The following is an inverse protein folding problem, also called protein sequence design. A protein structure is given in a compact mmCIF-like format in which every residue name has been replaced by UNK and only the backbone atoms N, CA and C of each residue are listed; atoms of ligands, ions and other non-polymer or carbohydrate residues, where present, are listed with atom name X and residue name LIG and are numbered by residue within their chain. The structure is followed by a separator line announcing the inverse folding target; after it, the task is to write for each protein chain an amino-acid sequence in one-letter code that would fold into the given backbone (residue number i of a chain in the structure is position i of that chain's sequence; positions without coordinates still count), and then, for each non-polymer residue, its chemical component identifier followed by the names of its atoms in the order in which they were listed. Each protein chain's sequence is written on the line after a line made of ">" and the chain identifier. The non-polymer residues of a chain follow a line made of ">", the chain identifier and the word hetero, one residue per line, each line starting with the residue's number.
data_IF_296731501908
#
_entry.id   IF_296731501908
#
_cell.length_a   1.000
_cell.length_b   1.000
_cell.length_c   1.000
_cell.angle_alpha   90.00
_cell.angle_beta   90.00
_cell.angle_gamma   90.00
#
_symmetry.space_group_name_H-M   'P 1'
#
loop_
_entity.id
_entity.type
_entity.pdbx_description
1 polymer ?
#
# COMPACT_ATOMS: atom_id res chain seq x y z
N UNK A 1 -15.35 6.81 -1.66
CA UNK A 1 -15.39 5.13 -1.67
C UNK A 1 -16.66 4.79 -2.05
N UNK A 2 -17.07 3.81 -2.26
CA UNK A 2 -18.30 2.95 -2.79
C UNK A 2 -18.58 2.51 -1.70
N UNK A 3 -19.76 2.25 -1.64
CA UNK A 3 -20.91 1.93 -0.29
C UNK A 3 -20.00 0.54 0.09
N UNK A 4 -19.83 -0.69 -1.19
CA UNK A 4 -19.64 -1.86 -1.05
C UNK A 4 -17.90 -2.16 -0.54
N UNK A 5 -17.03 -0.86 -0.86
CA UNK A 5 -15.79 -0.93 -0.63
C UNK A 5 -15.69 -0.42 1.13
N UNK A 6 -14.35 -1.17 1.47
CA UNK A 6 -13.62 -0.77 2.56
C UNK A 6 -12.11 -0.23 2.63
N UNK A 7 -11.73 0.74 3.31
CA UNK A 7 -10.14 0.66 3.31
C UNK A 7 -9.12 -0.59 4.63
N UNK A 8 -8.69 -1.41 3.62
CA UNK A 8 -7.37 -1.95 4.04
C UNK A 8 -6.32 -0.58 4.66
N UNK A 9 -5.89 -0.08 3.97
CA UNK A 9 -5.18 1.32 4.10
C UNK A 9 -5.40 2.44 3.22
N UNK A 10 -5.49 3.54 4.08
CA UNK A 10 -5.63 5.02 3.44
C UNK A 10 -4.95 5.95 3.83
N UNK A 11 -4.48 6.76 3.56
CA UNK A 11 -3.82 8.36 3.82
C UNK A 11 -3.91 9.25 2.84
N UNK A 12 -3.54 10.49 3.56
CA UNK A 12 -2.96 12.06 2.66
C UNK A 12 -1.36 11.55 2.71
N UNK A 13 -0.90 11.71 1.56
CA UNK A 13 0.68 12.16 1.58
C UNK A 13 0.70 13.41 1.61
N UNK A 14 1.63 13.70 1.65
CA UNK A 14 2.53 15.07 2.23
C UNK A 14 2.30 16.31 1.46
N UNK A 15 2.80 15.38 -0.14
CA UNK A 15 2.51 15.73 -1.20
C UNK A 15 1.07 16.53 -2.17
N UNK A 16 0.03 16.05 -1.14
CA UNK A 16 -1.51 16.38 -1.54
C UNK A 16 -2.35 15.21 -1.79
N UNK A 17 -1.85 14.56 -2.38
CA UNK A 17 -2.56 12.53 -2.68
C UNK A 17 -3.46 12.21 -2.13
N UNK A 18 -3.99 11.53 -2.14
CA UNK A 18 -4.90 10.55 -1.58
C UNK A 18 -5.03 9.24 -2.17
N UNK A 19 -4.45 7.91 -1.11
CA UNK A 19 -3.83 6.84 -1.47
C UNK A 19 -4.43 5.95 -0.55
N UNK A 20 -5.15 5.31 -1.15
CA UNK A 20 -6.21 3.69 -0.51
C UNK A 20 -5.62 2.79 -1.59
N UNK A 21 -5.63 1.77 -0.17
CA UNK A 21 -5.62 -0.15 -0.57
C UNK A 21 -7.48 -0.36 0.17
N UNK A 22 -8.67 -0.46 -0.96
CA UNK A 22 -9.81 -0.92 -0.75
C UNK A 22 -9.43 -2.32 -1.07
N UNK A 23 -10.70 -3.01 -0.34
CA UNK A 23 -11.51 -4.30 -0.48
C UNK A 23 -12.82 -3.86 -0.35
N UNK A 24 -13.26 -5.08 -1.11
CA UNK A 24 -15.07 -5.26 -1.62
C UNK A 24 -15.23 -5.72 0.37
N UNK A 25 -16.39 -5.41 0.94
CA UNK A 25 -16.67 -5.78 1.74
C UNK A 25 -17.19 -7.58 2.20
N UNK A 26 -17.29 -8.35 0.67
CA UNK A 26 -17.07 -9.42 1.00
C UNK A 26 -15.69 -10.26 0.32
N UNK A 27 -14.71 -9.46 -0.10
CA UNK A 27 -13.15 -10.06 -0.21
C UNK A 27 -13.70 -10.14 -1.49
N UNK A 28 -14.60 -10.07 -2.75
CA UNK A 28 -14.67 -9.87 -3.80
C UNK A 28 -13.79 -9.36 -4.52
N UNK A 29 -12.74 -8.42 -4.16
CA UNK A 29 -12.21 -7.65 -5.21
C UNK A 29 -10.90 -6.71 -4.00
N UNK A 30 -9.56 -6.26 -4.30
CA UNK A 30 -8.37 -5.96 -3.79
C UNK A 30 -8.23 -4.33 -4.94
N UNK A 31 -8.66 -3.03 -4.76
CA UNK A 31 -7.76 -2.34 -5.53
C UNK A 31 -7.39 -1.50 -4.72
N UNK A 32 -6.35 -0.82 -5.43
CA UNK A 32 -5.38 0.69 -5.29
C UNK A 32 -6.31 1.80 -5.89
N UNK A 33 -6.12 2.61 -5.14
CA UNK A 33 -6.26 4.03 -5.68
C UNK A 33 -5.67 5.25 -5.59
N UNK A 34 -5.43 6.22 -6.13
CA UNK A 34 -4.65 7.15 -6.52
C UNK A 34 -4.81 8.36 -6.68
N UNK A 35 -5.33 9.39 -5.67
CA UNK A 35 -6.13 10.95 -6.30
C UNK A 35 -5.29 11.62 -5.96
N UNK A 36 -4.88 12.31 -7.26
CA UNK A 36 -3.83 13.63 -6.96
C UNK A 36 -4.30 15.04 -6.94
N UNK A 37 -4.01 15.99 -6.19
CA UNK A 37 -4.25 17.40 -6.15
C UNK A 37 -5.24 17.60 -6.86
N UNK A 38 -5.40 17.66 -8.17
CA UNK A 38 -5.74 18.00 -9.51
C UNK A 38 -7.32 17.23 -9.20
N UNK A 39 -7.43 15.73 -8.39
CA UNK A 39 -8.64 15.22 -8.78
C UNK A 39 -8.52 14.17 -9.37
N UNK A 40 -7.47 13.93 -10.42
CA UNK A 40 -7.09 12.92 -11.49
C UNK A 40 -6.66 11.75 -10.98
N UNK A 41 -7.68 10.67 -11.07
CA UNK A 41 -7.98 9.35 -10.70
C UNK A 41 -7.29 8.16 -11.32
N UNK A 42 -6.26 7.48 -10.80
CA UNK A 42 -5.37 5.76 -11.05
C UNK A 42 -6.59 4.97 -10.16
N UNK A 43 -7.15 3.70 -10.86
CA UNK A 43 -7.38 3.03 -10.23
C UNK A 43 -7.26 1.21 -10.56
N UNK A 44 -6.18 0.49 -9.94
CA UNK A 44 -5.91 -0.77 -10.54
C UNK A 44 -6.03 -1.64 -8.92
N UNK A 45 -6.62 -3.25 -9.89
CA UNK A 45 -6.90 -3.48 -11.52
C UNK A 45 -8.22 -2.83 -11.94
N UNK A 46 -8.16 -2.48 -13.29
CA UNK A 46 -9.51 -2.93 -14.22
C UNK A 46 -9.07 -3.97 -15.21
N UNK A 47 -9.89 -4.81 -14.99
CA UNK A 47 -11.01 -5.21 -14.01
C UNK A 47 -11.07 -5.58 -12.26
N UNK A 48 -11.61 -6.00 -12.11
CA UNK A 48 -12.20 -6.15 -10.17
C UNK A 48 -11.70 -7.69 -10.23
N UNK A 49 -12.80 -8.68 -10.70
CA UNK A 49 -12.53 -9.77 -10.48
C UNK A 49 -10.93 -10.72 -10.49
N UNK A 50 -10.82 -11.40 -9.37
CA UNK A 50 -9.33 -11.84 -9.24
C UNK A 50 -8.80 -10.64 -8.99
N UNK A 51 -8.73 -9.73 -8.67
CA UNK A 51 -7.35 -8.65 -8.50
C UNK A 51 -6.55 -8.76 -7.94
N UNK A 52 -7.26 -9.79 -6.48
CA UNK A 52 -5.84 -9.83 -5.12
C UNK A 52 -5.10 -10.67 -6.32
N UNK A 53 -4.94 -11.72 -6.93
CA UNK A 53 -3.84 -12.11 -7.81
C UNK A 53 -2.69 -10.88 -8.19
N UNK A 54 -2.86 -9.95 -8.45
CA UNK A 54 -2.03 -8.77 -9.36
C UNK A 54 -1.51 -8.15 -8.26
N UNK A 55 -1.30 -8.39 -6.96
CA UNK A 55 -0.80 -7.88 -5.74
C UNK A 55 -0.33 -8.76 -5.05
N UNK A 56 1.15 -8.68 -4.00
CA UNK A 56 1.49 -9.59 -3.51
C UNK A 56 2.09 -8.43 -2.41
N UNK A 57 1.77 -9.85 -1.34
CA UNK A 57 2.11 -8.93 0.38
C UNK A 57 3.33 -9.59 0.81
N UNK A 58 4.23 -8.84 2.05
CA UNK A 58 5.43 -9.39 2.44
C UNK A 58 5.29 -8.20 3.54
N UNK A 59 5.84 -9.05 4.80
CA UNK A 59 6.31 -8.70 5.99
C UNK A 59 6.70 -9.55 6.68
N UNK A 60 7.97 -8.52 7.33
CA UNK A 60 9.30 -8.32 7.76
C UNK A 60 9.47 -7.67 8.97
N UNK A 61 10.00 -8.31 9.94
CA UNK A 61 11.12 -7.27 10.81
C UNK A 61 12.47 -6.85 10.34
N UNK A 62 12.64 -5.25 10.72
CA UNK A 62 14.01 -4.40 9.92
C UNK A 62 14.45 -3.89 11.12
N UNK A 63 15.61 -3.80 11.45
CA UNK A 63 16.56 -2.56 12.05
C UNK A 63 16.85 -1.49 11.27
N UNK A 64 16.36 -0.45 11.52
CA UNK A 64 16.91 1.06 11.26
C UNK A 64 18.13 1.55 11.34
N UNK A 65 18.99 1.98 10.80
CA UNK A 65 20.04 2.52 11.00
C UNK A 65 20.42 3.14 11.99
N UNK A 66 19.39 3.49 13.06
CA UNK A 66 20.23 3.95 14.63
C UNK A 66 19.42 3.03 15.82
N UNK A 67 19.51 1.27 15.12
CA UNK A 67 19.48 0.35 16.03
C UNK A 67 17.97 0.13 16.28
N UNK A 68 16.65 0.97 15.52
CA UNK A 68 14.92 0.41 16.18
C UNK A 68 14.69 -0.70 15.25
N UNK A 69 14.16 -1.19 16.05
CA UNK A 69 13.69 -2.40 15.36
C UNK A 69 11.94 -2.05 15.16
N UNK A 70 11.34 -2.25 13.19
CA UNK A 70 10.63 -1.97 12.87
C UNK A 70 9.72 -3.18 12.47
N UNK A 71 9.03 -3.38 12.50
CA UNK A 71 7.80 -4.46 11.52
C UNK A 71 7.17 -3.70 10.56
N UNK A 72 7.76 -4.31 9.36
CA UNK A 72 7.69 -3.46 7.59
C UNK A 72 6.84 -4.51 6.98
N UNK A 73 5.65 -3.70 6.66
CA UNK A 73 4.25 -4.39 5.55
C UNK A 73 4.45 -3.92 4.08
N UNK A 74 4.52 -4.85 3.20
CA UNK A 74 4.46 -4.30 1.82
C UNK A 74 3.40 -4.99 0.85
N UNK A 75 2.93 -4.58 0.08
CA UNK A 75 1.71 -4.43 -1.09
C UNK A 75 2.54 -3.69 -2.46
N UNK A 76 3.29 -5.15 -3.01
CA UNK A 76 3.71 -4.61 -4.09
C UNK A 76 2.79 -4.68 -5.64
N UNK A 77 2.65 -4.28 -6.39
CA UNK A 77 2.02 -4.76 -7.87
C UNK A 77 2.36 -3.72 -8.78
N UNK A 78 2.10 -3.74 -10.05
CA UNK A 78 2.88 -3.02 -11.32
C UNK A 78 1.66 -2.84 -11.91
N UNK A 79 1.75 -1.29 -12.48
CA UNK A 79 0.63 -0.68 -13.64
C UNK A 79 1.32 -0.56 -14.78
N UNK A 80 1.58 -1.30 -15.58
CA UNK A 80 2.49 -0.82 -17.27
C UNK A 80 3.88 -1.06 -16.21
N UNK A 81 4.93 -0.55 -16.43
CA UNK A 81 6.75 -1.00 -16.20
C UNK A 81 6.71 -0.23 -15.06
N UNK A 82 5.36 0.61 -14.34
CA UNK A 82 5.73 1.69 -12.84
C UNK A 82 5.89 0.13 -11.71
N UNK A 83 6.46 -0.25 -11.53
CA UNK A 83 6.02 -0.75 -9.90
C UNK A 83 5.82 0.05 -8.65
N UNK A 84 4.82 -0.34 -8.25
CA UNK A 84 4.22 0.63 -7.31
C UNK A 84 4.46 -0.65 -5.64
N UNK A 85 4.52 0.48 -4.62
CA UNK A 85 4.94 -0.63 -3.24
C UNK A 85 4.18 0.08 -2.71
N UNK A 86 2.97 0.21 -2.04
CA UNK A 86 2.36 0.53 -0.68
C UNK A 86 3.27 -0.15 0.43
N UNK A 87 3.76 1.01 1.55
CA UNK A 87 4.00 0.35 2.95
C UNK A 87 3.91 1.17 4.10
N UNK A 88 3.78 0.10 5.37
CA UNK A 88 3.89 -0.05 7.06
C UNK A 88 4.90 -0.23 7.10
N UNK A 89 5.29 0.94 8.17
CA UNK A 89 5.96 0.72 9.33
C UNK A 89 5.91 0.72 10.60
N UNK A 90 5.73 -0.09 11.41
CA UNK A 90 5.26 0.05 12.78
C UNK A 90 7.00 -0.06 13.61
N UNK A 91 7.21 0.98 14.55
CA UNK A 91 8.25 1.07 15.57
C UNK A 91 8.22 0.59 17.10
N UNK A 92 8.11 -0.70 17.08
CA UNK A 92 8.34 -1.50 18.26
C UNK A 92 8.76 -1.02 19.55
N UNK A 93 9.09 0.16 19.82
CA UNK A 93 9.71 0.99 20.58
C UNK A 93 8.87 2.03 20.79
N UNK A 94 8.91 2.85 19.92
CA UNK A 94 7.45 3.99 20.16
C UNK A 94 5.50 3.72 20.12
N UNK A 95 5.85 2.32 19.29
CA UNK A 95 4.25 2.03 19.16
C UNK A 95 3.95 3.00 17.94
N UNK A 96 5.37 3.89 17.23
CA UNK A 96 4.21 4.89 16.05
C UNK A 96 4.52 4.04 14.99
N UNK A 97 3.39 4.43 13.88
CA UNK A 97 3.18 3.99 12.44
C UNK A 97 3.48 4.45 11.68
N UNK A 98 4.38 4.76 10.24
CA UNK A 98 4.47 5.21 9.50
C UNK A 98 4.40 4.71 7.91
N UNK A 99 3.47 5.06 7.04
CA UNK A 99 3.11 4.66 5.95
C UNK A 99 3.74 5.79 4.67
N UNK A 100 3.45 5.15 3.19
CA UNK A 100 3.58 6.05 2.09
C UNK A 100 3.35 4.57 1.01
N UNK A 101 3.60 5.10 -0.27
CA UNK A 101 3.89 4.94 -1.70
C UNK A 101 5.03 5.29 -2.33
N UNK A 102 5.58 3.91 -2.62
CA UNK A 102 7.06 3.82 -3.63
C UNK A 102 6.38 3.30 -4.91
N UNK A 103 7.11 4.74 -6.61
CA UNK A 103 6.47 4.20 -7.35
C UNK A 103 8.05 4.31 -8.16
N UNK A 104 8.43 3.18 -8.53
CA UNK A 104 9.67 3.13 -9.63
C UNK A 104 9.69 2.82 -10.94
N UNK A 105 10.52 3.35 -12.04
CA UNK A 105 10.54 2.47 -12.74
C UNK A 105 11.86 2.30 -13.45
N UNK A 106 11.97 1.09 -13.45
CA UNK A 106 13.63 0.46 -13.96
C UNK A 106 14.22 0.94 -15.24
N UNK A 107 13.55 1.37 -15.83
CA UNK A 107 13.62 1.85 -17.50
C UNK A 107 14.46 3.33 -17.79
N UNK A 108 13.28 4.11 -17.24
CA UNK A 108 13.64 5.77 -17.05
C UNK A 108 14.88 6.14 -15.46
N UNK A 109 14.91 5.19 -14.66
CA UNK A 109 15.59 4.93 -12.91
C UNK A 109 14.67 6.50 -12.24
N UNK A 110 13.38 6.29 -13.01
CA UNK A 110 12.82 7.37 -12.14
C UNK A 110 11.96 6.58 -10.47
N UNK A 111 12.26 7.40 -9.47
CA UNK A 111 11.58 7.26 -8.45
C UNK A 111 10.78 8.05 -7.96
N UNK A 112 9.28 8.10 -7.20
CA UNK A 112 8.73 8.64 -6.60
C UNK A 112 8.24 8.73 -5.27
N UNK A 113 8.27 9.10 -4.10
CA UNK A 113 7.45 8.67 -3.02
C UNK A 113 6.85 10.24 -2.22
N UNK A 114 6.06 9.18 -1.63
CA UNK A 114 4.63 9.61 -1.05
C UNK A 114 4.47 9.38 0.28
N UNK A 115 4.88 9.86 1.17
CA UNK A 115 5.18 9.80 2.71
C UNK A 115 3.60 9.86 3.50
N UNK A 116 2.95 9.42 4.20
CA UNK A 116 1.72 9.96 4.67
C UNK A 116 1.91 10.66 5.87
N UNK A 117 0.85 11.53 5.68
CA UNK A 117 0.73 12.30 7.09
C UNK A 117 0.21 11.35 8.01
N UNK A 118 0.74 11.57 9.35
CA UNK A 118 0.33 10.07 10.10
C UNK A 118 -0.89 10.39 10.42
N UNK A 119 -1.47 11.29 10.94
CA UNK A 119 -2.82 11.39 11.79
C UNK A 119 -3.61 11.34 10.52
N UNK A 120 -3.54 11.31 9.29
CA UNK A 120 -4.55 10.99 7.94
C UNK A 120 -4.57 9.19 7.78
N UNK A 121 -3.52 8.53 8.45
CA UNK A 121 -3.55 7.15 7.87
C UNK A 121 -4.83 6.39 8.80
N UNK A 122 -5.57 5.74 8.00
CA UNK A 122 -7.11 4.83 8.70
C UNK A 122 -7.16 3.12 7.52
N UNK A 123 -6.98 2.23 8.78
CA UNK A 123 -6.64 0.82 8.71
C UNK A 123 -5.21 0.56 8.99
N UNK A 124 -4.75 -0.65 8.64
CA UNK A 124 -3.30 -0.95 8.55
C UNK A 124 -2.89 -2.19 7.48
N UNK A 125 -2.17 -2.08 7.09
CA UNK A 125 -1.79 -3.26 5.68
C UNK A 125 -1.86 -4.39 6.00
N UNK A 126 -1.97 -5.32 7.60
CA UNK A 126 -1.54 -6.33 7.52
C UNK A 126 -3.36 -6.88 7.36
N UNK A 127 -4.24 -6.12 7.40
CA UNK A 127 -5.87 -6.60 7.23
C UNK A 127 -5.72 -7.20 5.56
N UNK A 128 -4.73 -7.33 4.69
CA UNK A 128 -4.99 -7.40 3.60
C UNK A 128 -4.86 -9.13 3.42
N UNK A 129 -4.29 -9.69 4.39
CA UNK A 129 -4.27 -10.87 4.72
C UNK A 129 -5.53 -11.75 5.23
N UNK A 130 -6.24 -11.26 6.05
CA UNK A 130 -7.51 -11.24 7.01
C UNK A 130 -8.33 -12.23 6.19
N UNK A 131 -8.41 -12.18 4.59
CA UNK A 131 -9.29 -13.35 3.98
C UNK A 131 -8.26 -14.63 3.55
N UNK A 132 -7.08 -14.41 3.36
CA UNK A 132 -6.05 -15.32 2.61
C UNK A 132 -6.28 -15.63 1.32
N UNK A 133 -6.54 -14.18 0.76
CA UNK A 133 -6.57 -13.93 -0.94
C UNK A 133 -5.84 -13.64 -1.97
N UNK A 134 -4.64 -13.43 -0.63
CA UNK A 134 -3.24 -13.11 -1.56
C UNK A 134 -2.34 -13.65 -1.87
N UNK A 135 -0.68 -13.24 -2.60
CA UNK A 135 -0.01 -14.07 -2.22
C UNK A 135 0.87 -13.45 -1.24
N UNK A 136 1.30 -14.30 -0.04
CA UNK A 136 2.48 -13.90 0.49
C UNK A 136 3.27 -14.50 0.05
N UNK A 137 4.80 -13.31 0.33
CA UNK A 137 6.40 -13.81 -0.17
C UNK A 137 7.12 -13.17 0.82
N UNK A 138 8.07 -14.13 0.54
CA UNK A 138 9.24 -13.33 2.05
C UNK A 138 10.25 -12.54 1.77
N UNK A 139 10.42 -12.08 -0.03
CA UNK A 139 10.91 -11.18 -0.06
C UNK A 139 10.52 -10.40 -1.44
N UNK A 140 10.12 -9.32 -1.16
CA UNK A 140 10.02 -8.59 -2.28
C UNK A 140 11.09 -7.93 -3.48
N UNK A 141 11.43 -8.80 -3.82
CA UNK A 141 12.83 -8.11 -4.75
C UNK A 141 12.57 -6.79 -5.66
#
# INVERSE_FOLDING_TARGET
>A
MAENEEAILRFKAKTGEEIALLKDKTDYYLQFRFVNPQGDKIEFPKPKPNSWKQFKYSHRVAFLNNGKQVDVELVRFKIGDDQYVIYEQHDRGSGSTSAGLKISNSDTNQIKLYSAISTTIQGDLSRVIEGNNIEVVEHLD
#
